data_IF_063455507950
#
_entry.id   IF_063455507950
#
_cell.length_a   1.000
_cell.length_b   1.000
_cell.length_c   1.000
_cell.angle_alpha   90.00
_cell.angle_beta   90.00
_cell.angle_gamma   90.00
#
_symmetry.space_group_name_H-M   'P 1'
#
loop_
_entity.id
_entity.type
_entity.pdbx_description
1 polymer ?
#
# COMPACT_ATOMS: atom_id res chain seq x y z
N UNK A 1 -27.20 -27.32 -8.59
CA UNK A 1 -27.12 -26.94 -10.19
C UNK A 1 -28.85 -27.39 -10.38
N UNK A 2 -29.52 -28.04 -9.89
CA UNK A 2 -31.01 -27.97 -10.74
C UNK A 2 -31.84 -27.04 -9.91
N UNK A 3 -31.89 -26.66 -8.69
CA UNK A 3 -32.66 -25.35 -8.01
C UNK A 3 -32.48 -24.44 -8.61
N UNK A 4 -31.51 -24.00 -9.17
CA UNK A 4 -31.23 -22.36 -10.06
C UNK A 4 -32.24 -22.65 -11.50
N UNK A 5 -31.74 -24.17 -12.57
CA UNK A 5 -32.44 -24.50 -13.83
C UNK A 5 -34.72 -24.47 -13.39
N UNK A 6 -34.58 -24.67 -12.26
CA UNK A 6 -36.17 -24.90 -11.54
C UNK A 6 -36.65 -23.04 -11.49
N UNK A 7 -35.66 -22.74 -10.87
CA UNK A 7 -35.81 -20.92 -10.78
C UNK A 7 -36.21 -20.05 -11.82
N UNK A 8 -35.63 -20.38 -12.92
CA UNK A 8 -35.71 -19.89 -14.28
C UNK A 8 -36.38 -20.61 -14.96
N UNK A 9 -36.96 -21.72 -14.98
CA UNK A 9 -38.16 -22.26 -15.73
C UNK A 9 -39.46 -21.75 -15.16
N UNK A 10 -39.49 -21.60 -13.96
CA UNK A 10 -40.82 -20.72 -13.58
C UNK A 10 -41.16 -19.35 -14.15
N UNK A 11 -39.74 -18.56 -14.46
CA UNK A 11 -39.97 -17.11 -14.79
C UNK A 11 -40.41 -16.88 -16.46
N UNK A 12 -40.12 -18.05 -17.32
CA UNK A 12 -40.72 -18.12 -18.21
C UNK A 12 -42.17 -18.44 -18.84
N UNK A 13 -43.12 -19.06 -17.26
CA UNK A 13 -44.24 -19.35 -17.64
C UNK A 13 -45.33 -18.30 -17.08
N UNK A 14 -44.46 -17.23 -16.66
CA UNK A 14 -45.49 -15.84 -15.97
C UNK A 14 -46.31 -14.94 -16.93
N UNK A 15 -45.67 -14.60 -18.57
CA UNK A 15 -45.90 -14.04 -19.25
C UNK A 15 -47.29 -14.25 -20.24
N UNK A 16 -48.13 -14.30 -19.32
CA UNK A 16 -49.71 -14.05 -19.79
C UNK A 16 -49.59 -12.59 -20.72
N UNK A 17 -49.57 -12.41 -21.91
CA UNK A 17 -49.80 -11.48 -22.43
C UNK A 17 -51.57 -11.06 -22.33
N UNK A 18 -51.75 -10.17 -21.89
CA UNK A 18 -53.28 -9.73 -22.13
C UNK A 18 -53.26 -9.01 -23.63
N UNK A 19 -54.23 -10.02 -24.40
CA UNK A 19 -54.87 -9.30 -25.51
C UNK A 19 -55.50 -7.75 -25.41
N UNK A 20 -55.20 -7.32 -26.15
CA UNK A 20 -55.48 -6.35 -26.11
C UNK A 20 -56.99 -6.37 -27.48
N UNK A 21 -58.51 -6.27 -26.82
CA UNK A 21 -59.22 -6.65 -28.02
C UNK A 21 -59.27 -5.64 -28.51
N UNK A 22 -59.58 -5.53 -30.02
CA UNK A 22 -59.47 -4.55 -31.29
C UNK A 22 -60.87 -4.30 -30.82
N UNK A 23 -60.50 -2.91 -30.21
CA UNK A 23 -61.51 -1.90 -31.23
C UNK A 23 -61.86 -1.75 -32.16
N UNK A 24 -63.23 -2.41 -32.65
CA UNK A 24 -63.28 -1.90 -34.56
C UNK A 24 -64.20 -0.43 -33.94
N UNK A 25 -63.26 0.46 -34.34
CA UNK A 25 -64.63 1.33 -34.45
C UNK A 25 -64.98 1.51 -35.69
N UNK A 26 -66.15 1.65 -35.59
CA UNK A 26 -67.52 1.82 -36.88
C UNK A 26 -67.37 2.83 -37.12
N UNK A 27 -67.22 2.94 -38.32
CA UNK A 27 -66.11 4.10 -39.27
C UNK A 27 -67.28 5.48 -39.38
N UNK A 28 -68.80 5.42 -39.01
CA UNK A 28 -70.03 6.15 -39.46
C UNK A 28 -69.98 7.34 -38.31
N UNK A 29 -69.15 7.61 -37.16
CA UNK A 29 -69.97 8.65 -35.90
C UNK A 29 -68.15 9.35 -35.25
N UNK A 30 -67.49 9.67 -36.38
CA UNK A 30 -66.55 10.59 -35.96
C UNK A 30 -67.22 11.71 -36.59
N UNK A 31 -67.46 12.76 -35.53
CA UNK A 31 -67.60 14.26 -35.76
C UNK A 31 -66.85 14.88 -36.61
N UNK A 32 -67.20 15.42 -37.72
CA UNK A 32 -66.66 16.36 -38.78
C UNK A 32 -65.45 16.93 -38.54
N UNK A 33 -63.86 17.15 -39.23
CA UNK A 33 -63.14 17.42 -39.53
C UNK A 33 -63.71 18.72 -39.33
N UNK A 34 -63.05 19.74 -38.72
CA UNK A 34 -63.01 20.97 -38.71
C UNK A 34 -61.38 21.65 -39.08
N UNK A 35 -61.84 21.84 -40.30
CA UNK A 35 -60.45 22.82 -40.98
C UNK A 35 -59.53 24.01 -40.25
N UNK A 36 -58.83 23.32 -38.94
CA UNK A 36 -58.27 24.47 -38.49
C UNK A 36 -57.18 25.65 -39.43
N UNK A 37 -57.41 26.75 -39.29
CA UNK A 37 -56.34 28.09 -40.12
C UNK A 37 -55.53 27.63 -38.86
N UNK A 38 -54.20 27.48 -39.19
CA UNK A 38 -53.07 27.83 -38.56
C UNK A 38 -52.37 28.87 -38.85
N UNK A 39 -52.31 30.17 -38.05
CA UNK A 39 -52.00 31.43 -38.20
C UNK A 39 -50.26 31.12 -38.20
N UNK A 40 -49.57 32.20 -38.66
CA UNK A 40 -48.37 32.33 -38.70
C UNK A 40 -47.78 32.54 -37.17
N UNK A 41 -48.21 32.99 -35.87
CA UNK A 41 -48.35 33.14 -34.66
C UNK A 41 -48.53 31.43 -33.98
N UNK A 42 -49.51 30.99 -33.80
CA UNK A 42 -49.66 29.68 -33.46
C UNK A 42 -48.29 28.92 -33.74
N UNK A 43 -47.64 29.18 -35.12
CA UNK A 43 -47.00 27.94 -35.26
C UNK A 43 -45.12 28.65 -34.35
N UNK A 44 -45.26 29.76 -34.45
CA UNK A 44 -43.77 30.73 -33.35
C UNK A 44 -43.57 29.78 -32.01
N UNK A 45 -44.81 29.48 -31.63
CA UNK A 45 -44.86 28.61 -30.30
C UNK A 45 -44.04 27.54 -30.17
N UNK A 46 -44.97 26.42 -31.41
CA UNK A 46 -44.21 25.28 -31.70
C UNK A 46 -42.53 25.27 -32.14
N UNK A 47 -41.96 26.30 -32.59
CA UNK A 47 -40.51 26.36 -33.53
C UNK A 47 -39.54 26.11 -32.74
N UNK A 48 -40.05 27.22 -31.29
CA UNK A 48 -39.40 27.06 -29.90
C UNK A 48 -39.15 25.95 -29.02
N UNK A 49 -40.06 25.18 -29.12
CA UNK A 49 -40.08 24.00 -27.97
C UNK A 49 -39.11 22.84 -28.59
N UNK A 50 -38.10 22.51 -27.37
CA UNK A 50 -37.35 21.61 -27.82
C UNK A 50 -37.53 19.95 -28.44
N UNK A 51 -38.69 19.63 -28.06
CA UNK A 51 -39.93 18.33 -28.44
C UNK A 51 -39.73 18.27 -30.19
N UNK A 52 -39.98 19.97 -30.55
CA UNK A 52 -39.88 19.75 -32.17
C UNK A 52 -38.40 20.05 -32.76
N UNK A 53 -37.55 20.18 -32.32
CA UNK A 53 -35.98 20.41 -32.89
C UNK A 53 -35.87 19.23 -33.30
N UNK A 54 -35.84 19.21 -34.80
CA UNK A 54 -35.50 17.38 -35.39
C UNK A 54 -34.26 18.20 -36.40
N UNK A 55 -33.56 18.87 -35.75
CA UNK A 55 -32.13 19.05 -36.25
C UNK A 55 -31.60 16.99 -35.87
N UNK A 56 -31.22 15.94 -37.17
CA UNK A 56 -30.40 15.26 -37.53
C UNK A 56 -29.14 15.57 -36.08
N UNK A 57 -28.76 15.32 -35.32
CA UNK A 57 -27.43 15.20 -34.51
C UNK A 57 -26.58 14.55 -35.57
N UNK A 58 -25.92 15.09 -36.24
CA UNK A 58 -25.03 14.63 -36.83
C UNK A 58 -23.79 14.15 -36.48
N UNK A 59 -23.63 12.96 -36.22
CA UNK A 59 -22.77 12.43 -34.65
C UNK A 59 -21.75 13.58 -34.81
N UNK A 60 -21.26 13.64 -33.19
CA UNK A 60 -20.32 14.72 -33.04
C UNK A 60 -19.18 14.20 -33.93
N UNK A 61 -18.32 15.13 -34.31
CA UNK A 61 -17.21 14.64 -35.36
C UNK A 61 -16.17 14.32 -34.30
N UNK A 62 -16.18 12.57 -34.98
CA UNK A 62 -15.20 11.67 -33.97
C UNK A 62 -13.78 12.30 -33.43
N UNK A 63 -14.22 12.70 -31.70
CA UNK A 63 -12.72 13.59 -31.36
C UNK A 63 -11.55 12.70 -31.86
N UNK A 64 -10.28 12.84 -32.08
CA UNK A 64 -9.05 12.46 -32.58
C UNK A 64 -8.72 10.96 -31.53
N UNK A 65 -9.38 11.50 -30.25
CA UNK A 65 -9.34 10.58 -29.11
C UNK A 65 -10.15 9.37 -29.33
N UNK A 66 -11.18 9.56 -29.90
CA UNK A 66 -12.22 8.62 -30.49
C UNK A 66 -11.81 7.47 -30.94
N UNK A 67 -11.17 8.30 -32.24
CA UNK A 67 -10.28 7.42 -33.41
C UNK A 67 -9.02 6.78 -32.67
N UNK A 68 -8.67 7.18 -32.26
CA UNK A 68 -7.26 6.81 -31.11
C UNK A 68 -7.55 5.50 -30.48
N UNK A 69 -8.62 5.76 -29.87
CA UNK A 69 -9.12 4.63 -29.19
C UNK A 69 -9.69 3.55 -29.82
N UNK A 70 -10.62 4.15 -30.71
CA UNK A 70 -11.17 2.77 -32.03
C UNK A 70 -9.62 2.17 -32.25
N UNK A 71 -8.92 3.05 -33.32
CA UNK A 71 -7.78 2.22 -34.32
C UNK A 71 -6.53 1.17 -32.92
N UNK A 72 -6.67 2.05 -31.27
CA UNK A 72 -5.79 0.68 -30.30
C UNK A 72 -6.51 -0.34 -29.78
N UNK A 73 -8.00 -0.37 -29.97
CA UNK A 73 -9.18 -1.32 -29.42
C UNK A 73 -8.60 -2.52 -30.70
N UNK A 74 -8.41 -2.20 -31.75
CA UNK A 74 -8.02 -2.48 -32.98
C UNK A 74 -7.30 -3.52 -33.26
N UNK A 75 -5.70 -2.78 -33.10
CA UNK A 75 -4.83 -3.63 -32.37
C UNK A 75 -4.87 -3.98 -31.33
N UNK A 76 -4.93 -4.11 -30.18
CA UNK A 76 -4.98 -4.79 -29.32
C UNK A 76 -6.16 -6.25 -29.26
N UNK A 77 -7.45 -6.30 -30.01
CA UNK A 77 -8.17 -6.94 -30.24
C UNK A 77 -7.68 -8.26 -31.11
N UNK A 78 -6.89 -7.27 -32.43
CA UNK A 78 -6.18 -8.32 -33.35
C UNK A 78 -4.50 -8.84 -32.76
N UNK A 79 -4.11 -8.74 -31.65
CA UNK A 79 -3.03 -9.22 -30.36
C UNK A 79 -3.30 -10.06 -29.96
N UNK A 80 -4.54 -9.63 -28.98
CA UNK A 80 -5.19 -11.20 -28.59
C UNK A 80 -5.90 -12.03 -28.93
N UNK A 81 -6.47 -12.11 -29.75
CA UNK A 81 -7.40 -12.51 -31.17
C UNK A 81 -5.94 -13.55 -31.68
N UNK A 82 -5.09 -13.19 -32.06
CA UNK A 82 -3.84 -14.05 -32.53
C UNK A 82 -3.21 -14.84 -31.21
N UNK A 83 -2.91 -14.48 -29.96
CA UNK A 83 -2.18 -14.85 -28.96
C UNK A 83 -3.54 -15.88 -28.19
N UNK A 84 -4.94 -15.42 -28.23
CA UNK A 84 -5.64 -16.26 -27.58
C UNK A 84 -6.86 -16.68 -28.25
N UNK A 85 -6.57 -16.86 -29.62
CA UNK A 85 -8.06 -17.17 -30.54
C UNK A 85 -7.88 -18.79 -30.70
N UNK A 86 -8.85 -19.32 -30.60
CA UNK A 86 -8.95 -20.75 -29.96
C UNK A 86 -8.71 -21.63 -31.71
N UNK A 87 -9.16 -20.86 -32.37
CA UNK A 87 -8.69 -21.28 -34.21
C UNK A 87 -7.12 -21.49 -34.57
N UNK A 88 -5.93 -21.08 -34.42
CA UNK A 88 -4.90 -20.52 -34.82
C UNK A 88 -4.03 -21.82 -34.29
N UNK A 89 -4.21 -22.06 -33.01
CA UNK A 89 -2.72 -23.07 -32.48
C UNK A 89 -2.89 -24.15 -32.75
N UNK A 90 -2.32 -24.83 -33.96
CA UNK A 90 -2.27 -25.97 -33.81
C UNK A 90 -0.90 -26.33 -33.68
N UNK A 91 0.09 -26.94 -32.97
CA UNK A 91 1.57 -26.58 -33.21
C UNK A 91 2.06 -26.33 -31.72
N UNK A 92 3.71 -26.01 -31.91
CA UNK A 92 4.64 -25.47 -31.08
C UNK A 92 4.18 -23.55 -30.19
N UNK A 93 2.95 -22.78 -30.96
CA UNK A 93 2.17 -21.78 -30.14
C UNK A 93 1.37 -22.37 -28.89
N UNK A 94 0.47 -23.49 -29.57
CA UNK A 94 -0.12 -23.66 -28.29
C UNK A 94 0.44 -24.46 -26.93
N UNK A 95 1.64 -25.05 -27.23
CA UNK A 95 2.58 -25.50 -26.16
C UNK A 95 2.94 -24.20 -25.68
N UNK A 96 3.75 -22.93 -26.49
CA UNK A 96 4.16 -21.77 -26.04
C UNK A 96 3.15 -21.10 -24.68
N UNK A 97 2.01 -21.24 -25.42
CA UNK A 97 0.94 -20.70 -24.67
C UNK A 97 0.34 -21.13 -23.13
N UNK A 98 0.48 -22.70 -23.40
CA UNK A 98 0.31 -23.42 -22.21
C UNK A 98 1.14 -23.59 -21.56
N UNK A 99 2.36 -23.22 -21.43
CA UNK A 99 3.85 -23.60 -20.87
C UNK A 99 4.25 -21.80 -20.08
N UNK A 100 4.48 -21.05 -21.15
CA UNK A 100 4.22 -19.55 -20.86
C UNK A 100 3.73 -19.09 -19.18
N UNK A 101 2.43 -19.21 -18.95
CA UNK A 101 1.62 -18.71 -17.68
C UNK A 101 2.67 -19.25 -16.43
N UNK A 102 2.76 -20.56 -16.88
CA UNK A 102 3.26 -21.43 -15.22
C UNK A 102 4.91 -20.77 -15.53
N UNK A 103 6.08 -20.79 -16.34
CA UNK A 103 6.94 -19.75 -16.62
C UNK A 103 6.79 -18.58 -15.89
N UNK A 104 5.97 -18.03 -16.02
CA UNK A 104 5.95 -16.48 -15.67
C UNK A 104 6.00 -16.59 -13.82
N UNK A 105 5.06 -17.66 -13.92
CA UNK A 105 4.37 -17.87 -12.45
C UNK A 105 5.62 -18.09 -11.37
N UNK A 106 6.48 -19.14 -12.23
CA UNK A 106 7.60 -19.62 -11.30
C UNK A 106 8.42 -18.39 -10.74
N UNK A 107 8.77 -17.62 -12.50
CA UNK A 107 10.33 -16.20 -11.67
C UNK A 107 8.79 -15.38 -10.78
N UNK A 108 7.65 -14.77 -10.77
CA UNK A 108 6.90 -13.95 -10.03
C UNK A 108 6.82 -14.99 -8.40
N UNK A 109 7.11 -16.24 -7.98
CA UNK A 109 7.38 -17.16 -6.64
C UNK A 109 9.01 -16.58 -6.62
N UNK A 110 9.81 -16.93 -7.67
CA UNK A 110 11.26 -16.80 -7.49
C UNK A 110 11.43 -15.57 -6.72
N UNK A 111 10.94 -14.09 -7.66
CA UNK A 111 10.96 -12.78 -6.98
C UNK A 111 10.75 -12.42 -5.88
N UNK A 112 9.43 -13.17 -5.54
CA UNK A 112 8.70 -12.58 -4.21
C UNK A 112 9.11 -13.46 -3.20
N UNK A 113 10.28 -15.32 -3.00
CA UNK A 113 10.97 -15.38 -2.32
C UNK A 113 12.42 -14.66 -2.14
N UNK A 114 12.97 -14.65 -3.07
CA UNK A 114 13.91 -13.46 -2.81
C UNK A 114 13.39 -12.08 -2.71
N UNK A 115 12.44 -11.27 -2.78
CA UNK A 115 11.95 -10.46 -2.07
C UNK A 115 12.11 -10.44 -0.51
N UNK A 116 11.37 -11.75 -0.26
CA UNK A 116 11.15 -12.06 1.11
C UNK A 116 12.30 -12.71 2.18
N UNK A 117 13.35 -13.11 1.50
CA UNK A 117 14.56 -13.72 1.79
C UNK A 117 15.56 -12.47 1.85
N UNK A 118 15.37 -11.37 1.00
CA UNK A 118 16.15 -9.97 1.71
C UNK A 118 15.92 -9.25 2.72
N UNK A 119 14.53 -9.21 3.10
CA UNK A 119 13.57 -8.59 4.27
C UNK A 119 14.42 -9.63 5.79
N UNK A 120 15.33 -9.34 6.02
CA UNK A 120 15.82 -9.71 7.42
C UNK A 120 15.53 -10.70 7.79
N UNK A 121 15.44 -12.32 7.40
CA UNK A 121 14.60 -13.56 7.96
C UNK A 121 15.27 -14.05 9.02
N UNK A 122 16.01 -13.24 9.96
CA UNK A 122 16.34 -13.73 11.46
C UNK A 122 14.85 -13.43 12.84
N UNK A 123 13.90 -13.17 12.04
CA UNK A 123 12.37 -12.80 12.97
C UNK A 123 11.59 -13.72 12.45
N UNK A 124 11.90 -14.16 11.05
CA UNK A 124 10.58 -15.33 10.74
C UNK A 124 10.77 -16.34 10.88
N UNK A 125 11.92 -16.90 11.53
CA UNK A 125 12.51 -18.22 11.54
C UNK A 125 12.48 -19.14 12.62
N UNK A 126 12.77 -18.12 13.75
CA UNK A 126 12.61 -18.59 15.31
C UNK A 126 10.87 -17.47 15.43
N UNK A 127 10.42 -18.56 15.29
CA UNK A 127 8.89 -18.78 16.17
C UNK A 127 8.60 -18.63 17.27
N UNK A 128 8.69 -17.40 17.90
CA UNK A 128 8.12 -16.84 19.67
C UNK A 128 6.88 -16.82 19.13
N UNK A 129 6.42 -17.76 20.46
CA UNK A 129 4.56 -17.86 20.78
C UNK A 129 4.46 -16.11 20.89
N UNK A 130 3.37 -15.72 20.69
CA UNK A 130 2.88 -14.13 20.84
C UNK A 130 2.39 -14.12 22.25
N UNK A 131 2.86 -14.70 23.20
CA UNK A 131 2.34 -13.68 24.39
C UNK A 131 2.53 -12.48 24.33
N UNK A 132 1.29 -11.65 23.95
CA UNK A 132 0.76 -9.92 24.12
C UNK A 132 1.52 -9.27 23.79
N UNK A 133 2.36 -9.14 22.80
CA UNK A 133 3.14 -8.01 22.69
C UNK A 133 2.63 -6.58 22.82
N UNK A 134 3.37 -6.44 24.02
CA UNK A 134 3.19 -4.99 24.74
C UNK A 134 4.20 -4.35 23.82
N UNK A 135 3.77 -3.00 23.11
CA UNK A 135 4.78 -3.10 22.40
C UNK A 135 5.87 -1.77 22.31
N UNK A 136 6.88 -2.56 22.54
CA UNK A 136 8.05 -2.36 23.26
C UNK A 136 8.72 -1.47 21.90
N UNK A 137 9.05 -0.42 21.79
CA UNK A 137 9.98 0.65 21.05
C UNK A 137 10.88 -0.17 21.35
N UNK A 138 11.59 -0.03 19.75
CA UNK A 138 13.06 -0.41 19.18
C UNK A 138 14.10 -0.17 20.92
N UNK A 139 14.11 0.39 21.29
CA UNK A 139 14.91 0.80 22.58
C UNK A 139 14.56 -0.54 23.64
N UNK A 140 13.26 -0.24 23.83
CA UNK A 140 13.19 -1.13 25.25
C UNK A 140 13.12 -2.54 25.41
N UNK A 141 12.99 -2.98 23.50
CA UNK A 141 13.66 -4.22 23.35
C UNK A 141 14.79 -4.64 23.18
N UNK A 142 15.85 -3.56 22.61
CA UNK A 142 17.26 -3.91 22.96
C UNK A 142 17.52 -4.10 24.35
N UNK A 143 17.63 -3.36 25.12
CA UNK A 143 17.49 -2.73 26.53
C UNK A 143 17.44 -3.87 27.12
N UNK A 144 16.21 -4.35 27.29
CA UNK A 144 15.57 -5.36 27.75
C UNK A 144 15.96 -7.12 27.56
N UNK A 145 16.14 -7.31 25.87
CA UNK A 145 15.80 -8.40 25.56
C UNK A 145 17.25 -9.03 24.64
N UNK A 146 18.12 -7.65 24.27
CA UNK A 146 19.14 -7.91 23.04
C UNK A 146 20.69 -8.01 24.25
N UNK A 147 21.50 -8.51 23.27
CA UNK A 147 22.87 -8.53 23.55
C UNK A 147 23.43 -7.08 23.21
N UNK A 148 23.63 -6.47 23.73
CA UNK A 148 24.17 -5.02 23.60
C UNK A 148 25.31 -5.15 23.02
N UNK A 149 25.91 -5.75 23.72
CA UNK A 149 27.67 -6.26 22.98
C UNK A 149 27.86 -6.54 21.43
N UNK A 150 26.98 -7.66 21.05
CA UNK A 150 26.97 -8.06 19.87
C UNK A 150 26.19 -7.12 19.18
N UNK A 151 25.38 -5.95 19.51
CA UNK A 151 24.98 -5.58 18.45
C UNK A 151 25.92 -4.20 18.12
N UNK A 152 26.96 -3.87 18.93
CA UNK A 152 28.20 -2.94 19.11
C UNK A 152 28.69 -3.50 17.55
N UNK A 153 29.40 -4.83 18.19
CA UNK A 153 30.29 -5.70 17.37
C UNK A 153 29.80 -5.66 15.79
N UNK A 154 28.87 -6.00 15.68
CA UNK A 154 27.83 -6.21 14.48
C UNK A 154 28.13 -4.39 13.69
N UNK A 155 27.53 -3.87 14.25
CA UNK A 155 27.69 -2.23 13.89
C UNK A 155 28.64 -1.73 13.65
N UNK A 156 30.07 -1.94 14.57
CA UNK A 156 31.06 -1.84 13.98
C UNK A 156 31.91 -2.58 12.72
N UNK A 157 32.11 -3.95 12.28
CA UNK A 157 31.93 -4.44 11.43
C UNK A 157 31.57 -4.25 10.29
N UNK A 158 29.90 -3.55 10.03
CA UNK A 158 29.03 -2.79 9.13
C UNK A 158 29.83 -1.63 8.55
N UNK A 159 30.80 -1.12 9.47
CA UNK A 159 31.30 0.15 9.40
C UNK A 159 29.81 1.53 10.27
N UNK A 160 29.03 0.80 10.20
CA UNK A 160 27.70 1.86 10.89
C UNK A 160 28.16 2.59 12.01
N UNK A 161 29.23 3.05 12.16
CA UNK A 161 29.81 3.63 13.75
C UNK A 161 28.67 4.91 14.17
N UNK A 162 27.40 5.51 13.32
CA UNK A 162 26.26 5.89 13.96
C UNK A 162 25.62 5.10 14.81
N UNK A 163 25.47 3.78 14.44
CA UNK A 163 24.41 2.79 14.75
C UNK A 163 25.35 2.15 16.18
N UNK A 164 26.62 1.92 15.79
CA UNK A 164 27.57 1.30 17.11
C UNK A 164 27.41 2.40 18.66
N UNK A 165 27.20 3.83 18.16
CA UNK A 165 27.34 5.15 19.00
C UNK A 165 26.11 4.87 19.70
N UNK A 166 25.17 4.35 18.97
CA UNK A 166 23.50 4.37 19.92
C UNK A 166 23.57 3.32 20.62
N UNK A 167 23.81 1.99 19.93
CA UNK A 167 23.95 0.85 20.90
C UNK A 167 25.17 1.09 22.65
N UNK A 168 26.63 1.76 22.25
CA UNK A 168 26.90 2.14 23.11
C UNK A 168 26.37 3.60 24.43
N UNK A 169 25.45 4.17 24.06
CA UNK A 169 24.90 5.03 24.81
C UNK A 169 23.74 3.87 25.73
N UNK A 170 22.74 3.08 24.68
CA UNK A 170 21.75 2.45 25.03
C UNK A 170 22.61 1.61 26.63
N UNK A 171 23.87 0.81 26.27
CA UNK A 171 24.48 -0.09 27.09
C UNK A 171 24.83 0.72 28.61
N UNK A 172 25.06 1.95 27.97
CA UNK A 172 25.44 3.09 29.54
C UNK A 172 23.98 3.19 30.21
N UNK A 173 22.70 3.25 29.72
CA UNK A 173 21.59 3.41 30.31
C UNK A 173 21.30 2.28 31.12
N UNK A 174 21.26 1.11 30.55
CA UNK A 174 21.05 -0.12 30.73
C UNK A 174 22.01 -0.43 31.67
N UNK A 175 23.15 -0.47 31.95
CA UNK A 175 24.13 -0.72 33.09
C UNK A 175 23.77 0.36 34.07
N UNK A 176 23.47 1.70 33.96
CA UNK A 176 22.94 2.65 35.08
C UNK A 176 21.75 2.33 35.71
N UNK A 177 20.80 1.62 34.76
CA UNK A 177 19.71 0.84 35.65
C UNK A 177 19.78 0.62 36.27
N UNK A 178 20.51 -0.84 35.90
CA UNK A 178 20.99 -2.23 36.97
C UNK A 178 21.81 -1.75 38.15
N UNK A 179 22.66 -0.92 38.10
CA UNK A 179 23.23 -0.78 39.35
C UNK A 179 22.03 0.84 40.31
N UNK A 180 20.74 0.71 40.02
CA UNK A 180 19.70 1.54 40.44
C UNK A 180 20.23 2.88 40.43
N UNK A 181 21.02 3.34 39.81
CA UNK A 181 21.16 4.84 39.54
C UNK A 181 20.54 5.38 39.22
N UNK A 182 19.99 4.98 37.71
CA UNK A 182 18.74 5.68 37.17
C UNK A 182 17.70 4.78 37.22
N UNK A 183 15.82 5.20 37.08
CA UNK A 183 14.87 4.30 37.02
C UNK A 183 14.85 4.05 35.65
N UNK A 184 14.91 3.61 34.92
CA UNK A 184 14.86 3.26 33.69
C UNK A 184 13.40 3.39 33.05
N UNK A 185 12.72 4.36 32.40
CA UNK A 185 11.23 4.89 32.21
C UNK A 185 11.17 4.81 30.23
N UNK A 186 10.12 4.23 29.64
CA UNK A 186 10.25 4.42 28.19
C UNK A 186 9.72 5.92 27.80
N UNK A 187 9.22 6.47 29.21
CA UNK A 187 8.42 8.03 28.50
C UNK A 187 9.44 9.30 29.05
N UNK A 188 10.28 8.22 29.50
CA UNK A 188 11.63 9.45 30.27
C UNK A 188 12.35 10.33 28.98
N UNK A 189 12.85 11.35 29.55
CA UNK A 189 14.07 11.89 28.56
C UNK A 189 15.63 11.48 28.97
N UNK A 190 16.37 12.06 28.00
CA UNK A 190 17.76 12.12 28.42
C UNK A 190 17.95 13.06 29.32
N UNK A 191 17.49 14.22 29.40
CA UNK A 191 17.26 15.45 30.81
C UNK A 191 17.24 14.56 32.08
N UNK A 192 16.20 13.89 31.74
CA UNK A 192 15.28 13.42 33.56
C UNK A 192 16.53 12.64 33.67
N UNK A 193 17.00 11.53 32.72
CA UNK A 193 18.08 10.41 33.63
C UNK A 193 18.95 11.57 34.34
N UNK A 194 19.63 12.44 33.26
CA UNK A 194 20.61 13.42 34.07
C UNK A 194 20.44 13.88 35.26
N UNK A 195 19.50 14.29 35.50
CA UNK A 195 19.01 14.74 37.02
C UNK A 195 18.96 13.43 38.30
N UNK A 196 18.56 12.50 37.64
CA UNK A 196 18.14 11.43 38.49
C UNK A 196 19.83 10.95 39.44
N UNK A 197 20.78 11.35 38.28
CA UNK A 197 22.07 10.50 38.60
C UNK A 197 22.47 11.50 39.65
N UNK A 198 22.38 10.98 41.10
CA UNK A 198 22.91 11.86 42.45
C UNK A 198 24.63 12.07 42.18
N UNK A 199 25.49 11.54 41.46
CA UNK A 199 27.20 11.48 41.87
C UNK A 199 27.62 12.37 40.70
N UNK A 200 28.13 13.36 41.37
CA UNK A 200 28.72 14.62 40.46
C UNK A 200 29.38 14.46 39.15
N UNK A 201 30.47 13.24 39.83
CA UNK A 201 31.43 12.80 38.52
C UNK A 201 30.51 11.87 37.23
N UNK A 202 29.40 10.62 37.78
CA UNK A 202 29.03 10.38 36.91
C UNK A 202 27.88 11.12 36.30
N UNK A 203 27.34 11.52 37.05
CA UNK A 203 26.68 12.85 36.24
C UNK A 203 27.24 13.76 35.00
N UNK A 204 28.39 14.83 35.07
CA UNK A 204 29.06 15.22 33.93
C UNK A 204 29.75 14.52 33.12
N UNK A 205 29.76 13.28 33.41
CA UNK A 205 30.40 12.34 32.40
C UNK A 205 28.89 11.65 31.20
N UNK A 206 27.93 11.56 32.13
CA UNK A 206 26.77 11.42 31.31
C UNK A 206 26.37 12.13 30.61
N UNK A 207 25.82 14.05 30.90
CA UNK A 207 25.73 14.28 30.23
C UNK A 207 26.86 14.82 28.70
N UNK A 208 28.00 14.54 29.08
CA UNK A 208 29.12 14.53 28.07
C UNK A 208 28.64 13.32 26.94
N UNK A 209 28.35 12.28 27.90
CA UNK A 209 28.08 11.18 26.04
C UNK A 209 26.92 11.57 25.54
N UNK A 210 25.70 12.17 26.33
CA UNK A 210 24.42 12.47 26.08
C UNK A 210 24.51 13.44 25.25
N UNK A 211 25.11 14.69 24.95
CA UNK A 211 25.68 15.72 23.64
C UNK A 211 25.92 15.06 22.84
N UNK A 212 27.03 14.14 22.71
CA UNK A 212 27.65 12.71 21.68
C UNK A 212 26.59 12.25 21.45
N UNK A 213 25.89 11.66 22.35
CA UNK A 213 24.82 10.86 21.35
C UNK A 213 23.81 11.24 20.58
N UNK A 214 23.31 12.59 21.15
CA UNK A 214 22.20 13.86 20.55
C UNK A 214 22.68 14.35 19.63
N UNK A 215 23.77 14.92 19.02
CA UNK A 215 24.40 15.21 18.04
C UNK A 215 24.53 14.16 16.95
N UNK A 216 24.90 13.03 17.45
CA UNK A 216 25.37 11.98 16.55
C UNK A 216 24.05 11.21 15.68
N UNK A 217 22.86 10.66 16.73
CA UNK A 217 21.96 10.42 16.43
C UNK A 217 20.91 11.23 15.93
N UNK A 218 20.41 12.30 17.06
CA UNK A 218 19.48 13.21 16.11
C UNK A 218 19.69 14.31 15.22
N UNK A 219 20.89 14.12 15.15
CA UNK A 219 21.49 15.40 14.14
C UNK A 219 22.39 14.74 12.88
N UNK A 220 22.14 13.51 12.79
CA UNK A 220 22.28 12.47 11.62
C UNK A 220 23.81 12.75 10.98
N UNK A 221 24.78 13.30 12.09
CA UNK A 221 26.26 13.36 11.63
C UNK A 221 26.96 12.35 11.43
N UNK A 222 27.61 11.98 10.36
CA UNK A 222 28.13 10.92 10.12
C UNK A 222 29.48 11.12 10.61
N UNK A 223 29.81 10.02 11.09
CA UNK A 223 31.14 9.80 11.71
C UNK A 223 32.35 8.67 11.05
N UNK A 224 33.33 9.48 10.80
CA UNK A 224 34.49 8.60 10.48
C UNK A 224 34.82 7.54 11.39
N UNK A 225 35.39 6.40 10.97
CA UNK A 225 36.64 5.64 12.12
C UNK A 225 37.31 6.22 13.22
N UNK A 226 38.16 7.31 12.56
CA UNK A 226 39.03 7.76 14.05
C UNK A 226 38.31 8.69 15.06
N UNK A 227 37.08 9.54 14.60
CA UNK A 227 36.33 10.18 15.62
C UNK A 227 35.24 9.06 16.12
N UNK A 228 35.19 7.95 15.56
CA UNK A 228 34.55 6.68 16.46
C UNK A 228 35.59 6.33 17.51
N UNK A 229 36.21 5.70 17.24
CA UNK A 229 37.50 5.23 17.58
C UNK A 229 37.81 6.55 19.63
N UNK A 230 37.78 7.46 19.38
CA UNK A 230 38.18 8.81 20.20
C UNK A 230 36.56 8.71 21.12
N UNK A 231 35.51 8.73 20.05
CA UNK A 231 34.41 9.18 20.80
C UNK A 231 34.02 7.73 22.27
N UNK A 232 33.96 6.84 21.43
CA UNK A 232 34.03 5.73 22.17
C UNK A 232 34.15 5.56 23.57
N UNK A 233 35.71 6.15 23.70
CA UNK A 233 36.48 6.23 24.87
C UNK A 233 35.62 6.92 26.30
N UNK A 234 34.54 7.67 25.62
CA UNK A 234 33.87 8.27 26.85
C UNK A 234 32.72 7.34 27.09
N UNK A 235 32.03 6.86 26.33
CA UNK A 235 30.88 5.34 26.90
C UNK A 235 31.41 4.50 27.76
N UNK A 236 32.85 3.83 27.38
CA UNK A 236 33.26 2.95 27.71
C UNK A 236 33.99 2.88 29.14
N UNK A 237 34.46 4.68 29.25
CA UNK A 237 35.47 5.17 30.58
C UNK A 237 33.86 4.92 31.37
N UNK A 238 33.02 5.65 31.48
CA UNK A 238 31.45 6.26 31.89
C UNK A 238 31.31 4.48 32.58
N UNK A 239 31.09 3.46 31.72
CA UNK A 239 30.44 1.91 31.77
C UNK A 239 31.18 1.41 32.96
N UNK A 240 33.05 1.48 32.80
CA UNK A 240 33.88 0.67 33.62
C UNK A 240 33.66 1.39 35.00
N UNK A 241 33.28 2.73 35.38
CA UNK A 241 33.17 3.64 36.05
C UNK A 241 31.74 3.04 36.88
N UNK A 242 30.65 3.12 35.97
CA UNK A 242 28.92 2.27 36.79
C UNK A 242 29.52 0.90 37.20
N UNK A 243 30.45 -0.07 36.79
CA UNK A 243 30.50 -1.51 37.32
C UNK A 243 31.52 -1.60 38.41
N UNK A 244 32.30 -0.62 38.85
CA UNK A 244 32.64 -0.64 40.07
C UNK A 244 32.38 -0.03 41.38
#
# INVERSE_FOLDING_TARGET
MQLLRFLFLILFIGNFGYAQDAVITDDNTAPYYQKQDISKENLDTYKNKKAFNYEEKVADEDSLWTKFKRWLKGILHRFFSSIFGMDAATGILWFILRVLPYIVLAILIFLLIRFFLKVNSRNLIYGEQKKAEILFTDEEQIIKNENINALITEAVKQNDYRLAIRYYYLLVIKELSENNIIDWQQQKTNEDYIKEIKTNSIQMQFEKITKIYDYIWYGEFKIDAIKFENLKLNFINLNNQVKK
#
